data_IF_375698084305
#
_entry.id   IF_375698084305
#
_cell.length_a   1.000
_cell.length_b   1.000
_cell.length_c   1.000
_cell.angle_alpha   90.00
_cell.angle_beta   90.00
_cell.angle_gamma   90.00
#
_symmetry.space_group_name_H-M   'P 1'
#
loop_
_entity.id
_entity.type
_entity.pdbx_description
1 polymer ?
#
# COMPACT_ATOMS: atom_id res chain seq x y z
N UNK A 1 -6.66 23.18 -9.83
CA UNK A 1 -6.89 21.69 -9.87
C UNK A 1 -7.10 20.88 -8.68
N UNK A 2 -8.04 19.73 -9.02
CA UNK A 2 -8.65 19.27 -8.36
C UNK A 2 -7.74 17.86 -7.12
N UNK A 3 -7.73 18.12 -5.60
CA UNK A 3 -6.68 17.19 -5.30
C UNK A 3 -6.71 16.14 -5.49
N UNK A 4 -7.96 15.47 -5.62
CA UNK A 4 -8.67 14.28 -5.54
C UNK A 4 -7.80 13.41 -6.75
N UNK A 5 -7.02 13.40 -7.26
CA UNK A 5 -6.07 12.44 -8.36
C UNK A 5 -4.77 12.34 -7.48
N UNK A 6 -4.73 13.48 -6.76
CA UNK A 6 -3.08 13.44 -5.66
C UNK A 6 -3.45 12.93 -4.16
N UNK A 7 -4.66 13.11 -3.87
CA UNK A 7 -5.18 12.20 -2.84
C UNK A 7 -5.28 10.68 -3.11
N UNK A 8 -6.03 10.50 -4.12
CA UNK A 8 -6.14 9.06 -4.35
C UNK A 8 -4.31 8.03 -4.73
N UNK A 9 -3.70 9.30 -5.34
CA UNK A 9 -2.03 8.67 -5.80
C UNK A 9 -1.15 8.24 -4.56
N UNK A 10 -1.59 9.32 -3.71
CA UNK A 10 -1.26 9.08 -2.43
C UNK A 10 -1.55 8.23 -1.27
N UNK A 11 -3.01 8.43 -1.14
CA UNK A 11 -3.40 7.23 -0.62
C UNK A 11 -2.70 5.46 -1.02
N UNK A 12 -3.08 5.16 -2.39
CA UNK A 12 -2.50 4.21 -3.24
C UNK A 12 -1.11 3.90 -2.51
N UNK A 13 -0.22 5.00 -2.71
CA UNK A 13 1.32 4.94 -2.49
C UNK A 13 1.34 4.52 -0.94
N UNK A 14 0.58 5.48 -0.11
CA UNK A 14 0.91 5.39 1.58
C UNK A 14 0.40 3.35 1.59
N UNK A 15 -0.34 2.74 0.67
CA UNK A 15 -0.35 1.67 1.45
C UNK A 15 0.27 0.33 1.37
N UNK A 16 1.99 1.03 0.22
CA UNK A 16 2.69 1.04 -0.45
C UNK A 16 3.72 0.95 0.80
N UNK A 17 3.89 2.34 0.64
CA UNK A 17 5.09 2.76 1.62
C UNK A 17 4.92 3.90 2.29
N UNK A 18 3.98 4.12 3.64
CA UNK A 18 4.22 5.76 4.13
C UNK A 18 4.50 6.73 4.64
N UNK A 19 5.92 5.97 4.84
CA UNK A 19 7.03 6.64 5.32
C UNK A 19 7.46 7.75 3.93
N UNK A 20 7.85 6.52 3.14
CA UNK A 20 8.35 7.50 2.01
C UNK A 20 7.20 8.28 1.09
N UNK A 21 5.80 8.19 0.99
CA UNK A 21 5.16 9.08 0.77
C UNK A 21 5.17 10.46 1.68
N UNK A 22 5.27 10.43 3.12
CA UNK A 22 5.53 11.71 3.65
C UNK A 22 6.77 12.57 3.57
N UNK A 23 7.57 11.41 3.51
CA UNK A 23 9.43 12.29 2.72
C UNK A 23 9.10 12.79 1.85
N UNK A 24 8.95 12.46 0.55
CA UNK A 24 8.90 13.04 -0.89
C UNK A 24 7.69 13.87 -0.99
N UNK A 25 6.71 13.94 -0.17
CA UNK A 25 5.69 15.27 -0.25
C UNK A 25 6.16 16.33 0.24
N UNK A 26 7.05 15.88 1.70
CA UNK A 26 7.42 17.14 2.50
C UNK A 26 8.25 17.78 2.11
N UNK A 27 9.65 16.73 1.01
CA UNK A 27 10.77 17.40 0.39
C UNK A 27 10.56 18.47 -0.39
N UNK A 28 9.31 17.81 -1.74
CA UNK A 28 8.70 18.70 -2.53
C UNK A 28 8.10 19.81 -2.31
N UNK A 29 7.52 20.36 -1.37
CA UNK A 29 7.17 21.16 -0.30
C UNK A 29 8.61 21.89 -0.05
N UNK A 30 9.62 21.73 1.03
CA UNK A 30 11.11 22.27 1.02
C UNK A 30 11.87 23.13 0.63
N UNK A 31 11.61 22.25 -0.96
CA UNK A 31 12.46 22.49 -2.59
C UNK A 31 11.59 23.24 -2.85
N UNK A 32 10.53 23.73 -2.89
CA UNK A 32 10.13 24.49 -3.65
C UNK A 32 9.38 23.56 -4.88
N UNK A 33 9.28 22.84 -5.02
CA UNK A 33 8.76 21.72 -6.39
C UNK A 33 6.99 22.55 -6.38
N UNK A 34 6.31 22.50 -5.30
CA UNK A 34 4.85 22.55 -5.28
C UNK A 34 4.75 23.13 -4.01
N UNK A 35 4.10 24.38 -4.38
CA UNK A 35 3.89 25.17 -2.91
C UNK A 35 2.14 24.53 -2.09
N UNK A 36 1.49 23.82 -3.04
CA UNK A 36 0.20 22.74 -2.78
C UNK A 36 0.79 21.82 -1.69
N UNK A 37 1.93 21.80 -1.26
CA UNK A 37 2.06 20.67 -0.04
C UNK A 37 1.84 21.27 1.20
N UNK A 38 0.82 21.11 2.14
CA UNK A 38 1.00 21.23 3.48
C UNK A 38 1.92 21.22 4.21
N UNK A 39 1.87 22.40 4.87
CA UNK A 39 3.54 22.88 5.41
C UNK A 39 3.78 21.74 6.95
N UNK A 40 2.39 21.27 7.56
CA UNK A 40 2.47 19.97 8.28
C UNK A 40 3.90 19.08 8.21
N UNK A 41 3.30 18.91 6.48
CA UNK A 41 4.61 17.47 5.91
C UNK A 41 5.85 17.98 5.89
N UNK A 42 6.29 18.98 5.53
CA UNK A 42 7.77 19.79 5.82
C UNK A 42 7.98 20.10 6.89
N UNK A 43 7.64 19.79 7.99
CA UNK A 43 7.97 20.07 9.07
C UNK A 43 9.54 19.09 9.36
N UNK A 44 10.50 19.87 9.57
CA UNK A 44 12.07 18.76 10.41
C UNK A 44 11.26 17.20 11.18
N UNK A 45 10.64 17.85 12.33
CA UNK A 45 10.34 16.42 13.11
C UNK A 45 9.54 14.97 12.34
N UNK A 46 8.52 15.82 11.47
CA UNK A 46 7.85 14.54 10.70
C UNK A 46 8.68 14.15 9.29
N UNK A 47 9.94 14.83 8.67
CA UNK A 47 10.56 14.18 8.17
C UNK A 47 11.72 13.46 8.55
N UNK A 48 12.64 13.61 9.58
CA UNK A 48 12.87 12.70 10.70
C UNK A 48 12.86 11.48 10.89
N UNK A 49 11.20 11.64 11.43
CA UNK A 49 10.63 10.51 11.85
C UNK A 49 9.75 9.67 10.73
N UNK A 50 10.12 10.14 9.82
CA UNK A 50 9.16 9.32 8.76
C UNK A 50 10.71 8.48 7.56
N UNK A 51 11.72 9.74 7.63
CA UNK A 51 13.21 9.13 7.59
C UNK A 51 13.68 7.83 7.91
N UNK A 52 13.43 7.80 9.66
CA UNK A 52 13.58 6.66 10.44
C UNK A 52 13.25 5.54 10.14
N UNK A 53 11.71 5.67 9.90
CA UNK A 53 10.74 4.78 9.66
C UNK A 53 10.47 3.90 8.16
N UNK A 54 10.91 4.75 7.26
CA UNK A 54 11.56 4.24 5.91
C UNK A 54 12.78 3.25 6.18
N UNK A 55 13.79 4.01 6.46
CA UNK A 55 15.04 2.68 6.76
C UNK A 55 14.28 1.80 7.28
N UNK A 56 14.10 1.83 8.63
CA UNK A 56 13.11 0.51 9.68
C UNK A 56 12.48 -0.17 8.92
N UNK A 57 11.57 0.13 7.62
CA UNK A 57 10.54 -0.70 6.83
C UNK A 57 11.84 -1.05 5.83
N UNK A 58 12.62 -0.29 4.98
CA UNK A 58 13.63 -1.20 3.87
C UNK A 58 14.52 -1.77 4.96
N UNK A 59 14.73 -2.32 6.20
CA UNK A 59 15.38 -3.03 6.62
C UNK A 59 14.66 -4.49 7.14
N UNK A 60 13.52 -4.33 7.90
CA UNK A 60 12.43 -4.89 7.83
C UNK A 60 11.96 -6.45 6.91
N UNK A 61 12.08 -5.24 5.67
CA UNK A 61 11.57 -6.26 4.13
C UNK A 61 12.58 -6.72 3.74
N UNK A 62 13.97 -7.15 4.18
CA UNK A 62 14.49 -7.92 4.05
C UNK A 62 14.96 -9.27 5.26
N UNK A 63 14.00 -9.07 5.91
CA UNK A 63 14.32 -9.67 6.94
C UNK A 63 12.79 -11.03 6.92
N UNK A 64 12.87 -12.80 6.81
CA UNK A 64 11.67 -13.05 6.59
C UNK A 64 10.89 -13.12 7.87
N UNK A 65 9.78 -13.22 7.81
CA UNK A 65 8.93 -13.36 8.79
C UNK A 65 8.63 -11.63 9.91
N UNK A 66 10.00 -10.90 9.90
CA UNK A 66 9.78 -9.87 10.49
C UNK A 66 8.96 -8.57 9.44
N UNK A 67 9.08 -8.59 7.98
CA UNK A 67 8.18 -8.12 7.38
C UNK A 67 6.90 -8.72 7.54
N UNK A 68 6.01 -10.06 7.34
CA UNK A 68 4.94 -10.21 7.84
C UNK A 68 4.43 -9.99 9.44
N UNK A 69 5.39 -9.27 10.29
CA UNK A 69 4.85 -9.05 11.59
C UNK A 69 4.88 -6.87 11.52
N UNK A 70 5.74 -6.44 10.26
CA UNK A 70 5.70 -5.74 10.13
C UNK A 70 4.87 -5.04 9.35
N UNK A 71 4.24 -5.80 8.20
CA UNK A 71 2.82 -5.40 7.35
C UNK A 71 1.80 -5.51 8.45
N UNK A 72 1.73 -6.62 9.19
CA UNK A 72 0.30 -6.70 10.20
C UNK A 72 0.52 -5.72 11.10
N UNK A 73 1.52 -4.91 11.55
CA UNK A 73 0.61 -3.65 12.28
C UNK A 73 0.53 -2.62 11.53
N UNK A 74 1.20 -2.76 10.45
CA UNK A 74 0.76 -1.34 9.53
C UNK A 74 -0.44 -1.55 8.40
N UNK A 75 -1.10 -2.77 8.43
CA UNK A 75 -2.61 -3.09 8.16
C UNK A 75 -3.61 -1.12 8.91
N UNK A 76 -3.18 -1.28 9.76
CA UNK A 76 -3.67 0.06 10.34
C UNK A 76 -3.16 1.55 10.26
N UNK A 77 -1.53 1.35 10.68
CA UNK A 77 -0.71 2.37 10.65
C UNK A 77 -1.38 2.63 8.71
N UNK A 78 -0.94 2.84 7.83
CA UNK A 78 -0.70 3.11 6.39
C UNK A 78 -2.38 3.15 6.06
N UNK A 79 -3.62 2.77 6.34
CA UNK A 79 -4.60 3.36 6.22
C UNK A 79 -4.66 5.08 7.09
N UNK A 80 -4.53 5.18 8.06
CA UNK A 80 -4.08 6.26 9.51
C UNK A 80 -3.55 6.70 8.10
N UNK A 81 -2.49 6.49 8.08
CA UNK A 81 -1.54 7.96 7.38
C UNK A 81 -1.93 8.22 5.89
N UNK A 82 -2.48 7.28 5.15
CA UNK A 82 -3.04 8.16 3.90
C UNK A 82 -4.21 8.53 4.27
N UNK A 83 -5.01 8.62 5.30
CA UNK A 83 -6.28 9.19 5.80
C UNK A 83 -5.22 10.66 5.89
N UNK A 84 -4.44 10.43 6.89
CA UNK A 84 -4.51 11.92 7.15
C UNK A 84 -3.63 12.38 6.12
N UNK A 85 -2.84 12.08 5.34
CA UNK A 85 -2.10 13.06 4.20
C UNK A 85 -3.47 13.17 3.26
N UNK A 86 -4.40 12.30 2.93
CA UNK A 86 -5.49 13.08 2.00
C UNK A 86 -6.34 13.87 2.87
N UNK A 87 -6.49 14.21 4.23
CA UNK A 87 -7.04 15.23 4.83
C UNK A 87 -6.42 16.25 4.76
N UNK A 88 -4.64 16.38 4.99
CA UNK A 88 -3.98 17.54 4.70
C UNK A 88 -3.93 17.82 3.21
N UNK A 89 -4.05 17.21 2.34
CA UNK A 89 -4.04 17.88 0.89
C UNK A 89 -5.25 18.47 0.58
N UNK A 90 -6.45 18.17 1.12
CA UNK A 90 -7.61 18.97 1.17
C UNK A 90 -7.54 19.76 1.95
N UNK A 91 -6.59 20.30 2.83
CA UNK A 91 -6.75 21.71 3.18
C UNK A 91 -7.05 21.40 4.87
N UNK A 92 -7.11 20.77 5.46
CA UNK A 92 -7.30 20.05 6.83
C UNK A 92 -8.05 20.82 7.48
N UNK A 93 -9.66 21.79 7.32
CA UNK A 93 -9.94 22.54 7.56
C UNK A 93 -11.14 21.97 8.81
N UNK A 94 -11.11 20.96 8.53
CA UNK A 94 -12.61 20.05 9.22
C UNK A 94 -13.73 19.95 7.97
N UNK A 95 -13.80 20.89 7.13
CA UNK A 95 -14.69 19.97 5.95
C UNK A 95 -15.18 18.75 5.95
N UNK A 96 -16.08 19.18 4.99
CA UNK A 96 -16.94 17.74 4.53
C UNK A 96 -16.19 17.26 3.16
N UNK A 97 -15.34 17.87 2.34
CA UNK A 97 -14.32 17.67 1.79
C UNK A 97 -13.02 16.80 2.15
N UNK A 98 -12.66 17.85 3.30
CA UNK A 98 -11.21 16.69 4.18
C UNK A 98 -11.64 15.39 4.59
N UNK A 99 -12.68 14.77 5.15
CA UNK A 99 -13.29 13.55 5.65
C UNK A 99 -13.43 12.56 4.28
N UNK A 100 -13.86 13.45 3.31
CA UNK A 100 -13.90 12.51 1.82
C UNK A 100 -12.37 12.16 1.48
N UNK A 101 -11.89 13.28 1.29
CA UNK A 101 -10.71 12.79 1.22
C UNK A 101 -9.66 12.03 1.89
N UNK A 102 -9.34 12.38 3.03
CA UNK A 102 -9.10 11.25 4.32
C UNK A 102 -9.68 9.76 3.95
N UNK A 103 -11.26 9.97 3.79
CA UNK A 103 -12.04 8.51 3.45
C UNK A 103 -11.11 7.55 2.14
N UNK A 104 -11.11 8.78 1.08
CA UNK A 104 -10.23 7.99 -0.56
C UNK A 104 -8.92 7.78 -0.15
N UNK A 105 -7.84 8.32 0.72
CA UNK A 105 -7.03 8.28 1.05
C UNK A 105 -6.37 6.89 1.91
N UNK A 106 -7.24 6.89 3.01
CA UNK A 106 -6.84 5.61 3.48
C UNK A 106 -7.76 4.41 3.14
N UNK A 107 -9.05 4.65 2.74
CA UNK A 107 -9.05 3.23 1.94
C UNK A 107 -8.47 2.82 0.65
N UNK A 108 -7.98 4.15 -0.22
CA UNK A 108 -7.12 3.17 -1.23
C UNK A 108 -5.62 2.99 -0.91
N UNK A 109 -5.29 3.38 0.47
CA UNK A 109 -4.07 2.94 1.00
C UNK A 109 -4.54 1.24 1.59
N UNK A 110 -5.54 1.38 2.13
CA UNK A 110 -6.26 -0.06 2.43
C UNK A 110 -5.83 -0.96 1.76
N UNK A 111 -6.31 -0.64 0.59
CA UNK A 111 -6.64 -1.62 -0.73
C UNK A 111 -4.96 -2.05 -1.38
N UNK A 112 -4.31 -0.85 -1.19
CA UNK A 112 -2.53 -1.62 -1.85
C UNK A 112 -2.28 -2.35 -0.77
N UNK A 113 -1.91 -2.02 0.46
CA UNK A 113 -1.61 -2.64 1.69
C UNK A 113 -2.10 -3.63 1.43
N UNK A 114 -3.54 -4.10 1.26
CA UNK A 114 -3.85 -5.55 1.06
C UNK A 114 -3.17 -6.35 0.08
N UNK A 115 -2.99 -5.58 -1.25
CA UNK A 115 -2.27 -6.01 -2.41
C UNK A 115 -0.51 -6.45 -2.01
N UNK A 116 0.11 -5.39 -1.43
CA UNK A 116 1.21 -5.27 -1.07
C UNK A 116 1.45 -6.69 0.15
N UNK A 117 0.71 -6.81 1.36
CA UNK A 117 0.66 -8.60 2.04
C UNK A 117 -0.22 -9.46 1.38
N UNK A 118 -0.43 -9.47 0.56
CA UNK A 118 -0.77 -10.98 -0.09
C UNK A 118 0.23 -11.01 -1.29
N UNK A 119 0.80 -10.20 -1.69
CA UNK A 119 2.24 -10.55 -2.22
C UNK A 119 3.44 -11.28 -2.09
N UNK A 120 3.34 -10.50 -0.22
CA UNK A 120 4.54 -11.06 0.48
C UNK A 120 3.80 -12.20 1.04
N UNK A 121 2.76 -12.79 1.22
CA UNK A 121 2.36 -14.33 1.84
C UNK A 121 2.47 -15.20 0.17
N UNK A 122 2.60 -14.89 -0.53
CA UNK A 122 2.66 -15.48 -2.05
C UNK A 122 4.09 -15.58 -2.14
N UNK A 123 5.11 -14.95 -2.03
CA UNK A 123 6.63 -14.68 -1.91
C UNK A 123 7.21 -15.79 -0.96
N UNK A 124 6.87 -15.33 0.32
CA UNK A 124 6.99 -15.94 1.85
C UNK A 124 6.94 -17.50 1.23
N UNK A 125 5.68 -17.99 0.84
CA UNK A 125 6.01 -19.56 0.71
C UNK A 125 7.10 -20.31 0.66
N UNK A 126 8.31 -19.34 -0.20
CA UNK A 126 9.12 -20.02 -0.70
C UNK A 126 10.29 -18.61 -0.40
N UNK A 127 11.19 -18.50 0.98
CA UNK A 127 11.79 -17.44 1.53
C UNK A 127 12.82 -17.46 0.38
N UNK A 128 13.20 -16.76 -0.57
CA UNK A 128 14.41 -16.57 -1.61
C UNK A 128 14.48 -15.16 -1.26
N UNK A 129 15.71 -14.77 -0.19
CA UNK A 129 16.51 -12.90 0.10
C UNK A 129 16.43 -12.28 -1.33
N UNK A 130 16.91 -13.27 -2.21
CA UNK A 130 16.78 -11.96 -3.62
C UNK A 130 15.60 -11.39 -3.94
N UNK A 131 14.45 -12.48 -3.97
CA UNK A 131 13.04 -12.11 -4.22
C UNK A 131 12.60 -10.90 -3.86
N UNK A 132 12.40 -11.57 -2.58
CA UNK A 132 12.14 -10.21 -1.00
C UNK A 132 12.82 -8.98 -1.64
N UNK A 133 14.28 -9.01 -1.71
CA UNK A 133 14.95 -7.93 -1.83
C UNK A 133 14.29 -6.67 -3.23
N UNK A 134 14.28 -7.84 -4.32
CA UNK A 134 13.53 -7.13 -5.62
C UNK A 134 12.51 -6.35 -5.40
N UNK A 135 11.62 -7.00 -5.08
CA UNK A 135 10.42 -6.97 -4.56
C UNK A 135 10.09 -5.40 -3.74
N UNK A 136 10.28 -5.71 -2.73
CA UNK A 136 10.80 -4.10 -1.63
C UNK A 136 11.17 -2.97 -2.35
N UNK A 137 12.57 -3.41 -3.29
CA UNK A 137 12.95 -2.17 -4.30
C UNK A 137 11.83 -1.67 -4.71
N UNK A 138 11.75 -2.46 -5.74
CA UNK A 138 10.30 -2.20 -6.70
C UNK A 138 9.31 -1.76 -6.34
N UNK A 139 8.73 -1.82 -5.19
CA UNK A 139 7.61 -1.14 -4.21
C UNK A 139 8.08 0.08 -4.08
N UNK A 140 9.26 0.07 -3.47
CA UNK A 140 10.00 1.54 -3.29
C UNK A 140 10.00 2.45 -4.22
N UNK A 141 10.52 2.42 -5.00
CA UNK A 141 11.29 2.56 -6.54
C UNK A 141 9.50 3.38 -7.22
N UNK A 142 8.74 2.58 -7.75
CA UNK A 142 7.56 1.95 -7.53
C UNK A 142 6.80 3.79 -7.32
N UNK A 143 6.67 3.32 -5.60
CA UNK A 143 6.14 4.59 -4.84
C UNK A 143 6.83 6.11 -5.33
N UNK A 144 8.12 5.79 -5.13
CA UNK A 144 8.80 6.92 -5.46
C UNK A 144 8.50 7.67 -6.93
N UNK A 145 8.26 6.87 -8.13
CA UNK A 145 8.14 7.35 -9.32
C UNK A 145 6.79 8.18 -9.16
N UNK A 146 5.71 7.32 -8.69
CA UNK A 146 4.04 7.44 -8.87
C UNK A 146 4.06 8.90 -8.44
N UNK A 147 4.66 9.01 -6.92
CA UNK A 147 4.27 9.94 -6.05
C UNK A 147 5.00 11.14 -6.61
N UNK A 148 6.26 11.11 -7.42
CA UNK A 148 7.34 12.56 -8.31
C UNK A 148 6.26 12.38 -9.40
N UNK A 149 5.93 11.21 -9.92
CA UNK A 149 5.35 11.92 -11.32
C UNK A 149 3.93 12.83 -11.22
N UNK A 150 3.28 12.41 -9.96
CA UNK A 150 1.84 12.96 -9.66
C UNK A 150 2.03 14.27 -9.12
N UNK A 151 3.18 14.96 -8.55
CA UNK A 151 4.02 16.46 -8.83
C UNK A 151 2.92 17.51 -9.56
N UNK A 152 3.73 16.27 -11.15
CA UNK A 152 3.86 17.60 -12.06
C UNK A 152 2.43 16.86 -12.97
N UNK A 153 2.12 15.33 -12.78
CA UNK A 153 0.84 14.88 -13.74
C UNK A 153 -0.18 14.23 -13.32
N UNK A 154 -1.01 15.22 -12.00
CA UNK A 154 -1.71 14.28 -11.01
C UNK A 154 -2.39 13.61 -11.40
N UNK A 155 -3.51 13.81 -12.40
CA UNK A 155 -4.39 13.23 -13.18
C UNK A 155 -3.81 11.96 -13.82
N UNK A 156 -2.76 11.76 -14.65
CA UNK A 156 -1.79 10.50 -15.37
C UNK A 156 -1.34 9.76 -14.33
N UNK A 157 -1.06 10.31 -13.10
CA UNK A 157 -0.75 9.46 -12.09
C UNK A 157 -1.67 8.52 -11.32
N UNK A 158 -3.02 9.09 -11.07
CA UNK A 158 -3.91 8.47 -10.59
C UNK A 158 -4.86 7.40 -11.51
N UNK A 159 -4.45 7.79 -12.79
CA UNK A 159 -4.71 6.59 -13.72
C UNK A 159 -3.56 5.31 -13.58
N UNK A 160 -2.41 5.74 -13.90
CA UNK A 160 -1.49 4.35 -13.32
C UNK A 160 -1.45 3.73 -11.84
N UNK A 161 -2.03 4.69 -10.60
CA UNK A 161 -1.66 4.06 -9.41
C UNK A 161 -3.33 3.16 -9.33
N UNK A 162 -4.41 3.79 -10.54
CA UNK A 162 -5.87 2.89 -10.05
C UNK A 162 -5.72 1.74 -10.80
N UNK A 163 -5.16 1.63 -12.21
CA UNK A 163 -4.51 0.41 -13.15
C UNK A 163 -3.48 -0.24 -12.02
N UNK A 164 -2.49 -0.20 -11.00
CA UNK A 164 -1.93 -0.63 -10.68
C UNK A 164 -2.55 -1.23 -9.95
N UNK A 165 -3.47 -0.82 -8.88
CA UNK A 165 -4.54 -1.02 -7.83
C UNK A 165 -5.42 -2.39 -8.16
N UNK A 166 -6.00 -2.11 -9.33
CA UNK A 166 -6.90 -2.98 -9.70
C UNK A 166 -6.65 -4.02 -10.41
N UNK A 167 -5.06 -4.18 -11.02
CA UNK A 167 -4.55 -4.96 -11.25
C UNK A 167 -3.93 -6.28 -10.47
N UNK A 168 -3.78 -5.40 -9.15
CA UNK A 168 -2.95 -6.25 -7.78
C UNK A 168 -4.13 -6.81 -7.28
N UNK A 169 -5.60 -6.10 -6.94
CA UNK A 169 -6.50 -6.84 -6.40
C UNK A 169 -7.19 -7.51 -7.02
N UNK A 170 -7.49 -7.62 -8.64
CA UNK A 170 -7.53 -8.86 -9.32
C UNK A 170 -6.66 -9.77 -9.60
N UNK A 171 -5.42 -9.95 -9.17
CA UNK A 171 -4.64 -10.91 -9.26
C UNK A 171 -4.64 -11.71 -7.74
N UNK A 172 -4.69 -11.01 -6.77
CA UNK A 172 -5.00 -11.48 -5.77
C UNK A 172 -6.67 -12.01 -5.30
N UNK A 173 -7.34 -11.45 -6.03
CA UNK A 173 -8.86 -12.48 -5.81
C UNK A 173 -8.86 -13.37 -6.63
N UNK A 174 -8.10 -13.32 -8.31
CA UNK A 174 -8.17 -14.79 -8.93
C UNK A 174 -7.24 -15.80 -8.32
N UNK A 175 -5.96 -15.77 -7.24
CA UNK A 175 -5.07 -16.35 -6.92
C UNK A 175 -5.98 -17.00 -5.29
N UNK A 176 -6.64 -16.29 -4.68
CA UNK A 176 -7.55 -16.73 -3.48
C UNK A 176 -8.75 -17.48 -3.97
N UNK A 177 -9.24 -16.94 -4.83
CA UNK A 177 -10.41 -17.85 -5.65
C UNK A 177 -10.12 -19.30 -6.28
N UNK A 178 -9.29 -19.71 -6.55
CA UNK A 178 -8.18 -20.72 -6.94
C UNK A 178 -8.20 -21.59 -5.86
N UNK A 179 -7.32 -21.31 -5.24
CA UNK A 179 -7.13 -21.28 -3.46
C UNK A 179 -8.38 -22.48 -2.90
N UNK A 180 -9.42 -21.30 -3.02
CA UNK A 180 -10.58 -21.91 -2.30
C UNK A 180 -11.06 -23.29 -3.39
N UNK A 181 -11.27 -22.71 -4.82
CA UNK A 181 -12.02 -23.73 -5.33
C UNK A 181 -11.30 -24.86 -5.29
N UNK A 182 -9.41 -24.95 -5.11
CA UNK A 182 -8.69 -26.27 -4.78
C UNK A 182 -9.18 -27.20 -3.30
N UNK A 183 -9.10 -26.02 -2.13
CA UNK A 183 -9.56 -26.39 -0.85
C UNK A 183 -10.59 -27.09 -1.16
N UNK A 184 -11.93 -26.71 -2.00
CA UNK A 184 -13.23 -27.48 -2.03
C UNK A 184 -13.36 -28.86 -2.18
N UNK A 185 -12.71 -28.87 -3.69
CA UNK A 185 -12.25 -29.83 -4.45
C UNK A 185 -11.73 -31.03 -3.50
N UNK A 186 -10.59 -31.12 -2.76
CA UNK A 186 -9.98 -31.57 -1.72
C UNK A 186 -11.10 -32.36 -1.01
N UNK A 187 -11.73 -31.56 -0.24
CA UNK A 187 -12.51 -31.72 0.97
C UNK A 187 -13.29 -32.50 0.16
N UNK A 188 -13.99 -32.53 -1.11
CA UNK A 188 -15.13 -33.58 -1.35
C UNK A 188 -14.73 -34.57 -1.67
N UNK A 189 -13.27 -35.07 -2.41
CA UNK A 189 -12.53 -35.91 -2.55
C UNK A 189 -12.19 -36.82 -1.42
N UNK A 190 -12.09 -35.60 -0.44
CA UNK A 190 -11.64 -37.20 1.78
C UNK A 190 -13.09 -37.52 1.71
N UNK A 191 -14.32 -36.70 1.28
CA UNK A 191 -15.84 -37.46 1.83
C UNK A 191 -16.29 -38.48 1.29
N UNK A 192 -15.84 -38.32 -0.07
CA UNK A 192 -16.37 -39.63 -1.07
C UNK A 192 -15.12 -40.54 -0.66
N UNK A 193 -14.21 -40.63 -0.40
CA UNK A 193 -13.27 -41.59 0.04
C UNK A 193 -13.65 -42.38 1.58
N UNK A 194 -13.92 -41.64 2.06
CA UNK A 194 -14.32 -41.87 3.71
C UNK A 194 -15.71 -42.83 3.40
N UNK A 195 -17.12 -42.40 2.74
CA UNK A 195 -17.91 -43.10 2.58
C UNK A 195 -17.72 -44.18 1.65
N UNK A 196 -16.70 -44.40 1.08
CA UNK A 196 -16.36 -45.42 0.32
C UNK A 196 -15.71 -46.68 0.89
N UNK A 197 -14.63 -46.01 2.27
CA UNK A 197 -13.99 -47.21 2.79
C UNK A 197 -15.53 -47.70 4.35
N UNK A 198 -16.49 -47.18 4.04
CA UNK A 198 -17.33 -47.44 5.56
C UNK A 198 -18.67 -47.96 4.89
N UNK A 199 -18.43 -48.64 2.91
CA UNK A 199 -19.42 -49.57 2.34
C UNK A 199 -19.10 -50.44 2.66
N UNK A 200 -20.07 -51.77 2.82
CA UNK A 200 -20.05 -52.96 3.64
C UNK A 200 -19.57 -54.13 2.50
#
# INVERSE_FOLDING_TARGET
MSVLPLVFTSGWASGINAYAVVLLLGLFGMTGVSDDVPQTLQRPEVLIVAGALFVCEAVADKIPYVDSVWDSVHTVVRPLAGAWVGALLAGQSGSVSDVAAGLIGGSTALASHTVKAGTRMAVNTSPEPFSNFVLSLAEDLGVAGVVSFAMFHPEAAAVVAAVLLAGGLLTLWFLVSRIRRFLRRRAQRREERRLASRAP
#
